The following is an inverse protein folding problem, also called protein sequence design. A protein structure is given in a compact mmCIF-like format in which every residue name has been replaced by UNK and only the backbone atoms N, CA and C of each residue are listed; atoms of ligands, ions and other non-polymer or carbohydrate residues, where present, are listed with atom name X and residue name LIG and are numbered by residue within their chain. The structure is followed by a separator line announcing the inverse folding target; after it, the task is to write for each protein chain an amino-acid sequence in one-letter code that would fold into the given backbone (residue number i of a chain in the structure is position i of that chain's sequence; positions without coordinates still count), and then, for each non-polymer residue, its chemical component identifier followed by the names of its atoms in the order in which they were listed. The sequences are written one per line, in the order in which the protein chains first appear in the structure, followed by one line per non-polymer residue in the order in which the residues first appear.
data_IF_487041574877
#
_entry.id   IF_487041574877
#
_cell.length_a   1.000
_cell.length_b   1.000
_cell.length_c   1.000
_cell.angle_alpha   90.00
_cell.angle_beta   90.00
_cell.angle_gamma   90.00
#
_symmetry.space_group_name_H-M   'P 1'
#
loop_
_entity.id
_entity.type
_entity.pdbx_description
1 polymer ?
#
# COMPACT_ATOMS: atom_id res chain seq x y z
N UNK A 1 -10.32 -47.57 33.93
CA UNK A 1 -9.64 -47.65 32.59
C UNK A 1 -8.86 -46.68 32.33
N UNK A 2 -7.87 -47.23 31.71
CA UNK A 2 -6.74 -46.22 31.95
C UNK A 2 -6.30 -45.26 31.04
N UNK A 3 -6.36 -44.41 30.38
CA UNK A 3 -5.65 -43.58 29.37
C UNK A 3 -4.47 -43.45 29.37
N UNK A 4 -3.60 -44.41 29.10
CA UNK A 4 -2.43 -44.01 28.93
C UNK A 4 -2.37 -42.79 27.71
N UNK A 5 -2.29 -41.74 27.76
CA UNK A 5 -1.67 -40.87 26.78
C UNK A 5 -0.81 -40.93 26.71
N UNK A 6 0.14 -41.21 26.19
CA UNK A 6 1.58 -42.06 26.46
C UNK A 6 2.72 -40.29 26.12
N UNK A 7 3.71 -40.27 27.09
CA UNK A 7 4.44 -38.99 27.25
C UNK A 7 5.07 -39.56 25.90
N UNK A 8 4.82 -37.89 24.69
CA UNK A 8 4.76 -37.75 23.50
C UNK A 8 6.02 -36.83 24.07
N UNK A 9 7.28 -37.06 23.94
CA UNK A 9 8.08 -36.35 23.80
C UNK A 9 8.72 -34.74 23.18
N UNK A 10 8.45 -33.75 23.71
CA UNK A 10 7.97 -32.62 23.16
C UNK A 10 8.61 -32.19 22.15
N UNK A 11 7.86 -32.26 20.95
CA UNK A 11 8.40 -32.53 19.63
C UNK A 11 7.96 -31.04 19.11
N UNK A 12 8.61 -30.08 18.35
CA UNK A 12 8.52 -28.97 17.65
C UNK A 12 8.61 -29.19 16.15
N UNK A 13 7.74 -28.83 14.99
CA UNK A 13 7.42 -29.00 13.69
C UNK A 13 8.05 -27.73 13.02
N UNK A 14 9.30 -27.84 12.01
CA UNK A 14 9.66 -27.10 11.21
C UNK A 14 8.77 -27.41 9.79
N UNK A 15 8.34 -26.65 9.38
CA UNK A 15 7.71 -26.63 7.99
C UNK A 15 8.11 -26.06 6.99
N UNK A 16 8.75 -26.62 5.59
CA UNK A 16 9.17 -25.87 4.44
C UNK A 16 8.21 -25.30 4.09
N UNK A 17 8.37 -24.03 2.92
CA UNK A 17 7.55 -24.18 1.74
C UNK A 17 7.18 -25.05 0.95
N UNK A 18 7.94 -26.35 0.40
CA UNK A 18 7.41 -27.33 -0.31
C UNK A 18 6.55 -28.20 0.59
N UNK A 19 6.12 -27.81 1.60
CA UNK A 19 5.12 -28.45 2.39
C UNK A 19 6.09 -29.83 3.39
N UNK A 20 7.18 -30.32 3.44
CA UNK A 20 7.93 -30.91 4.27
C UNK A 20 7.91 -30.46 5.81
N UNK A 21 7.65 -31.79 6.37
CA UNK A 21 7.42 -30.96 7.94
C UNK A 21 8.82 -31.69 8.28
N UNK A 22 9.79 -31.22 9.33
CA UNK A 22 10.92 -31.37 10.10
C UNK A 22 10.39 -31.44 11.40
N UNK A 23 10.14 -32.73 12.35
CA UNK A 23 9.93 -33.29 13.37
C UNK A 23 11.04 -33.12 14.15
N UNK A 24 11.66 -31.87 14.94
CA UNK A 24 12.60 -31.86 16.05
C UNK A 24 12.17 -31.93 17.51
N UNK A 25 13.06 -32.78 18.06
CA UNK A 25 12.93 -32.83 19.55
C UNK A 25 13.57 -31.68 20.28
N UNK A 26 12.85 -31.19 21.21
CA UNK A 26 12.97 -30.12 22.13
C UNK A 26 13.93 -30.51 23.04
N UNK A 27 15.19 -30.34 23.66
CA UNK A 27 15.60 -28.32 23.15
C UNK A 27 15.99 -28.01 21.98
N UNK A 28 15.49 -27.19 21.14
CA UNK A 28 16.34 -27.07 19.96
C UNK A 28 16.57 -25.36 19.39
N UNK A 29 17.67 -25.07 19.22
CA UNK A 29 17.96 -23.72 18.84
C UNK A 29 17.15 -23.38 17.62
N UNK A 30 17.03 -21.89 17.44
CA UNK A 30 16.72 -21.64 15.76
C UNK A 30 18.01 -21.37 15.10
N UNK A 31 19.02 -21.13 15.87
CA UNK A 31 20.52 -21.40 15.07
C UNK A 31 20.74 -23.10 14.16
N UNK A 32 20.92 -24.27 14.99
CA UNK A 32 20.71 -25.16 14.89
C UNK A 32 19.88 -26.37 13.46
N UNK A 33 19.04 -25.47 13.19
CA UNK A 33 18.00 -25.35 12.37
C UNK A 33 18.76 -24.87 11.24
N UNK A 34 19.18 -23.20 11.50
CA UNK A 34 19.61 -22.44 10.28
C UNK A 34 20.84 -22.99 9.88
N UNK A 35 21.82 -23.49 10.73
CA UNK A 35 22.69 -24.24 9.62
C UNK A 35 22.87 -25.10 8.89
N UNK A 36 21.92 -25.98 8.71
CA UNK A 36 21.15 -26.73 7.50
C UNK A 36 20.85 -25.86 6.49
N UNK A 37 20.60 -24.92 6.49
CA UNK A 37 19.69 -23.81 5.27
C UNK A 37 20.34 -22.65 5.53
N UNK A 38 21.33 -22.44 4.93
CA UNK A 38 21.77 -21.06 4.32
C UNK A 38 20.20 -20.14 4.26
N UNK A 39 20.46 -18.91 4.04
CA UNK A 39 19.73 -17.86 3.66
C UNK A 39 17.98 -18.23 3.97
N UNK A 40 17.88 -19.31 4.98
CA UNK A 40 16.53 -18.93 5.34
C UNK A 40 16.07 -18.27 7.08
N UNK A 41 15.01 -18.23 6.40
CA UNK A 41 14.64 -17.45 8.10
C UNK A 41 13.40 -18.48 8.68
N UNK A 42 13.51 -18.18 10.02
CA UNK A 42 12.20 -19.47 10.86
C UNK A 42 11.47 -18.11 11.75
N UNK A 43 9.74 -18.83 10.84
CA UNK A 43 8.46 -17.64 11.76
C UNK A 43 7.97 -18.82 12.33
N UNK A 44 7.35 -18.27 13.16
CA UNK A 44 6.52 -18.69 14.36
C UNK A 44 4.74 -19.07 13.29
N UNK A 45 4.18 -19.48 13.53
CA UNK A 45 2.91 -20.19 12.23
C UNK A 45 2.05 -19.21 13.56
N UNK A 46 1.74 -19.03 14.49
CA UNK A 46 1.04 -17.84 15.50
C UNK A 46 1.00 -16.64 14.90
N UNK A 47 2.63 -16.39 14.82
CA UNK A 47 2.46 -15.00 14.50
C UNK A 47 2.28 -14.76 12.66
N UNK A 48 2.66 -15.76 11.34
CA UNK A 48 2.06 -15.65 10.25
C UNK A 48 0.76 -15.76 10.33
N UNK A 49 0.14 -16.02 10.95
CA UNK A 49 -1.20 -15.92 10.98
C UNK A 49 -2.00 -14.71 11.50
N UNK A 50 -1.30 -14.30 12.40
CA UNK A 50 -1.78 -12.35 12.88
C UNK A 50 -1.02 -11.45 11.80
N UNK A 51 0.24 -11.92 11.32
CA UNK A 51 0.68 -10.86 10.30
C UNK A 51 1.35 -10.84 9.20
N UNK A 52 0.68 -11.88 8.98
CA UNK A 52 1.05 -12.26 7.22
C UNK A 52 2.93 -12.04 7.54
N UNK A 53 3.41 -11.06 5.93
CA UNK A 53 4.49 -10.49 5.63
C UNK A 53 5.09 -10.48 6.98
N UNK A 54 4.53 -9.37 7.78
CA UNK A 54 4.89 -8.85 8.84
C UNK A 54 5.42 -9.57 9.73
N UNK A 55 5.03 -10.24 10.15
CA UNK A 55 5.77 -11.37 10.89
C UNK A 55 7.15 -11.22 11.57
N UNK A 56 7.36 -11.24 12.43
CA UNK A 56 8.51 -10.89 13.71
C UNK A 56 9.63 -12.62 13.04
N UNK A 57 10.94 -12.53 12.33
CA UNK A 57 11.61 -13.69 12.53
C UNK A 57 12.21 -14.19 13.82
N UNK A 58 12.10 -15.62 13.87
CA UNK A 58 13.14 -15.59 15.40
C UNK A 58 14.23 -15.19 15.67
N UNK A 59 14.52 -15.09 16.54
CA UNK A 59 16.13 -14.62 16.95
C UNK A 59 17.10 -15.61 17.18
N UNK A 60 18.06 -15.70 16.27
CA UNK A 60 18.77 -17.31 16.12
C UNK A 60 19.25 -17.87 17.74
N UNK A 61 19.38 -16.94 18.46
CA UNK A 61 19.72 -17.54 20.04
C UNK A 61 18.03 -18.30 21.26
N UNK A 62 17.27 -18.01 19.98
CA UNK A 62 16.14 -18.41 20.50
C UNK A 62 15.51 -19.91 20.31
N UNK A 63 15.24 -20.41 21.64
CA UNK A 63 14.44 -22.03 21.56
C UNK A 63 13.63 -22.04 20.79
N UNK A 64 13.33 -23.25 19.73
CA UNK A 64 12.09 -23.47 19.56
C UNK A 64 10.82 -24.38 20.48
N UNK A 65 10.04 -23.44 20.60
CA UNK A 65 8.86 -23.76 21.52
C UNK A 65 7.98 -25.40 21.57
N UNK A 66 8.07 -26.32 22.52
CA UNK A 66 7.54 -27.55 22.29
C UNK A 66 5.86 -27.03 21.53
N UNK A 67 5.45 -28.23 20.63
CA UNK A 67 4.50 -28.27 20.11
C UNK A 67 3.82 -27.26 19.26
N UNK A 68 4.70 -26.56 19.21
CA UNK A 68 4.70 -25.21 18.16
C UNK A 68 5.02 -26.15 16.37
N UNK A 69 4.27 -25.10 15.65
CA UNK A 69 4.75 -25.06 14.40
C UNK A 69 5.64 -23.97 13.77
N UNK A 70 6.63 -24.33 13.19
CA UNK A 70 7.70 -22.91 12.82
C UNK A 70 7.73 -23.67 11.16
N UNK A 71 7.75 -21.92 10.25
CA UNK A 71 7.88 -22.18 9.03
C UNK A 71 9.86 -21.37 9.01
N UNK A 72 10.26 -22.34 7.80
CA UNK A 72 11.38 -22.02 6.82
C UNK A 72 11.19 -21.43 5.94
N UNK A 73 11.47 -20.61 5.59
CA UNK A 73 11.06 -19.62 4.39
C UNK A 73 12.18 -18.87 4.18
N UNK A 74 12.92 -18.99 2.64
CA UNK A 74 13.61 -18.31 1.97
C UNK A 74 13.63 -17.22 1.90
N UNK A 75 14.25 -16.24 2.52
CA UNK A 75 14.16 -14.53 1.91
C UNK A 75 14.74 -14.10 0.85
N UNK A 76 14.53 -13.80 -0.23
CA UNK A 76 15.01 -13.37 -1.34
C UNK A 76 16.11 -12.21 -0.09
N UNK A 77 17.46 -12.32 -0.70
CA UNK A 77 18.74 -11.49 -0.21
C UNK A 77 18.34 -9.86 -1.09
N UNK A 78 17.31 -9.36 -0.55
CA UNK A 78 17.79 -7.94 -0.76
C UNK A 78 18.87 -6.99 0.25
N UNK A 79 19.77 -6.61 -0.22
CA UNK A 79 20.95 -6.13 0.01
C UNK A 79 20.30 -5.44 1.44
N UNK A 80 20.54 -5.53 3.11
CA UNK A 80 19.84 -4.94 4.33
C UNK A 80 20.21 -4.22 4.75
N UNK A 81 20.92 -3.34 4.14
CA UNK A 81 21.58 -1.73 3.99
C UNK A 81 20.84 -0.62 3.53
N UNK A 82 19.66 -1.03 2.78
CA UNK A 82 18.77 -0.13 2.15
C UNK A 82 17.52 0.25 2.89
N UNK A 83 16.63 -0.59 4.19
CA UNK A 83 15.52 -0.97 4.40
C UNK A 83 15.57 0.27 5.16
N UNK A 84 16.29 1.35 6.28
CA UNK A 84 16.93 2.15 7.05
C UNK A 84 16.62 3.47 5.97
N UNK A 85 16.42 3.30 4.58
CA UNK A 85 16.29 4.90 3.68
C UNK A 85 15.22 4.12 2.83
N UNK A 86 14.54 3.19 3.28
CA UNK A 86 12.90 4.05 2.75
C UNK A 86 12.46 5.36 3.51
N UNK A 87 12.69 5.86 2.90
CA UNK A 87 11.95 7.34 3.21
C UNK A 87 11.02 6.91 2.93
N UNK A 88 10.12 7.17 4.40
CA UNK A 88 8.59 7.76 4.03
C UNK A 88 8.14 8.62 3.30
N UNK A 89 7.89 8.37 2.15
CA UNK A 89 7.90 9.60 1.51
C UNK A 89 6.91 10.92 2.30
N UNK A 90 7.21 11.06 3.20
CA UNK A 90 6.60 12.40 3.85
C UNK A 90 7.03 13.49 2.99
N UNK A 91 6.23 14.27 2.21
CA UNK A 91 6.15 15.16 2.10
C UNK A 91 6.58 16.24 2.87
N UNK A 92 7.73 16.45 3.27
CA UNK A 92 8.29 17.35 4.04
C UNK A 92 8.15 18.72 3.27
N UNK A 93 7.30 19.54 3.42
CA UNK A 93 7.29 20.68 3.16
C UNK A 93 8.70 21.47 3.81
N UNK A 94 9.60 21.83 2.97
CA UNK A 94 11.04 22.36 3.09
C UNK A 94 10.84 23.51 3.40
N UNK A 95 9.83 24.20 4.20
CA UNK A 95 9.08 25.59 4.47
C UNK A 95 9.75 26.16 5.75
N UNK A 96 10.41 26.88 5.55
CA UNK A 96 10.77 27.90 6.82
C UNK A 96 10.27 28.59 6.72
N UNK A 97 8.77 29.20 7.18
CA UNK A 97 7.63 30.03 7.14
C UNK A 97 7.83 30.15 8.59
N UNK A 98 7.85 32.22 8.71
CA UNK A 98 7.52 32.16 10.08
C UNK A 98 6.67 32.37 10.09
N UNK A 99 6.23 33.22 11.54
CA UNK A 99 4.71 32.02 12.49
C UNK A 99 4.44 33.47 11.68
N UNK A 100 4.25 34.96 11.13
CA UNK A 100 3.61 35.62 10.48
C UNK A 100 3.04 35.02 9.22
N UNK A 101 4.45 34.47 8.63
CA UNK A 101 3.84 34.40 6.91
C UNK A 101 2.67 33.10 7.19
N UNK A 102 2.26 31.93 8.16
CA UNK A 102 2.02 30.93 8.11
C UNK A 102 0.46 31.71 8.88
N UNK A 103 0.44 32.95 9.25
CA UNK A 103 -0.94 33.30 9.97
C UNK A 103 -1.46 34.14 8.50
N UNK A 104 -0.89 34.85 7.89
CA UNK A 104 -1.53 35.48 6.79
C UNK A 104 -1.26 34.52 5.59
N UNK A 105 -1.09 33.27 5.17
CA UNK A 105 -1.64 32.74 4.45
C UNK A 105 -2.85 31.53 5.05
N UNK A 106 -3.41 31.73 6.68
CA UNK A 106 -4.30 31.50 7.01
C UNK A 106 -5.66 32.12 7.13
N UNK A 107 -5.30 33.42 7.05
CA UNK A 107 -6.51 34.59 6.95
C UNK A 107 -5.87 35.03 5.70
N UNK A 108 -5.46 34.10 4.54
CA UNK A 108 -6.06 34.48 3.40
C UNK A 108 -6.63 33.87 2.86
N UNK A 109 -6.72 32.31 3.73
CA UNK A 109 -7.62 30.85 2.88
C UNK A 109 -9.05 31.23 3.66
N UNK A 110 -9.11 31.63 5.05
CA UNK A 110 -10.15 31.89 5.40
C UNK A 110 -11.67 32.84 4.96
N UNK A 111 -11.04 34.26 4.33
CA UNK A 111 -10.98 35.08 3.29
C UNK A 111 -11.52 34.28 1.92
N UNK A 112 -11.40 33.30 1.66
CA UNK A 112 -11.80 32.47 0.32
C UNK A 112 -12.80 31.78 0.53
N UNK A 113 -13.44 31.14 1.73
CA UNK A 113 -14.59 30.25 2.61
C UNK A 113 -15.49 31.00 2.93
N UNK A 114 -15.72 32.71 3.14
CA UNK A 114 -16.68 33.20 3.48
C UNK A 114 -17.23 34.59 2.98
N UNK A 115 -17.28 34.77 1.79
CA UNK A 115 -17.88 35.84 1.06
C UNK A 115 -18.10 35.46 -0.53
N UNK A 116 -19.79 34.58 -0.37
CA UNK A 116 -20.29 34.62 -1.22
C UNK A 116 -21.22 35.87 -1.26
N UNK A 117 -20.59 37.23 -1.37
CA UNK A 117 -21.17 37.97 -1.23
C UNK A 117 -20.94 39.00 -2.69
N UNK A 118 -22.10 38.90 -3.16
CA UNK A 118 -22.29 38.92 -4.57
C UNK A 118 -21.55 40.20 -4.93
N UNK A 119 -20.20 40.71 -6.07
CA UNK A 119 -20.17 41.60 -7.08
C UNK A 119 -19.10 41.24 -8.44
N UNK A 120 -19.94 41.57 -9.12
CA UNK A 120 -19.05 42.06 -10.71
C UNK A 120 -17.87 40.44 -11.13
N UNK A 121 -18.05 40.67 -11.88
CA UNK A 121 -17.10 39.26 -13.06
C UNK A 121 -16.70 40.64 -14.03
N UNK A 122 -15.33 40.54 -13.75
CA UNK A 122 -14.51 40.85 -15.46
C UNK A 122 -13.18 40.30 -14.79
N UNK A 123 -12.59 39.03 -15.33
CA UNK A 123 -11.93 38.92 -16.18
C UNK A 123 -11.75 37.21 -16.33
N UNK A 124 -12.12 37.06 -17.40
CA UNK A 124 -12.01 35.17 -17.90
C UNK A 124 -11.85 34.07 -16.73
N UNK A 125 -13.45 33.93 -16.07
CA UNK A 125 -13.61 33.00 -15.28
C UNK A 125 -14.10 31.71 -15.98
N UNK A 126 -12.96 31.16 -17.04
CA UNK A 126 -12.84 29.96 -17.76
C UNK A 126 -13.69 28.86 -16.60
N UNK A 127 -14.91 28.64 -17.31
CA UNK A 127 -15.73 26.99 -16.09
C UNK A 127 -14.50 26.36 -16.29
N UNK A 128 -14.28 25.76 -15.79
CA UNK A 128 -13.41 24.63 -16.17
C UNK A 128 -14.26 23.22 -15.29
N UNK A 129 -14.92 22.08 -16.66
CA UNK A 129 -15.71 21.25 -16.34
C UNK A 129 -14.79 19.86 -16.20
N UNK A 130 -14.90 19.28 -15.69
CA UNK A 130 -13.89 17.74 -15.77
C UNK A 130 -14.95 16.83 -15.77
N UNK A 131 -15.35 15.81 -17.13
CA UNK A 131 -15.99 14.65 -17.40
C UNK A 131 -14.96 13.42 -17.69
N UNK A 132 -15.86 12.17 -17.71
CA UNK A 132 -15.11 11.16 -18.26
C UNK A 132 -15.45 10.54 -19.29
N UNK A 133 -14.79 10.42 -20.65
CA UNK A 133 -15.22 10.10 -21.50
C UNK A 133 -14.43 8.74 -21.59
N UNK A 134 -15.26 7.43 -22.70
CA UNK A 134 -14.63 6.55 -22.81
C UNK A 134 -13.20 6.50 -23.88
N UNK A 135 -12.58 5.62 -23.79
CA UNK A 135 -11.30 5.75 -24.78
C UNK A 135 -11.82 5.75 -26.37
N UNK A 136 -12.28 4.64 -26.54
CA UNK A 136 -12.65 4.50 -28.18
C UNK A 136 -13.54 5.56 -28.96
N UNK A 137 -14.48 6.28 -27.94
CA UNK A 137 -15.26 7.52 -28.16
C UNK A 137 -14.44 8.66 -28.72
N UNK A 138 -13.36 9.00 -27.49
CA UNK A 138 -11.97 10.24 -27.71
C UNK A 138 -11.21 9.64 -28.93
N UNK A 139 -11.04 8.21 -29.54
CA UNK A 139 -10.17 7.61 -30.73
C UNK A 139 -11.06 8.15 -31.93
N UNK A 140 -12.26 8.03 -31.77
CA UNK A 140 -12.78 8.43 -32.62
C UNK A 140 -13.07 9.80 -33.27
N UNK A 141 -13.02 10.56 -32.54
CA UNK A 141 -13.49 11.92 -32.72
C UNK A 141 -12.20 12.72 -33.10
N UNK A 142 -10.72 11.95 -32.68
CA UNK A 142 -9.23 12.40 -33.12
C UNK A 142 -9.37 12.16 -34.43
N UNK A 143 -9.49 11.13 -34.84
CA UNK A 143 -9.49 10.10 -36.41
C UNK A 143 -10.42 11.27 -37.24
N UNK A 144 -11.37 11.29 -36.62
CA UNK A 144 -12.49 12.26 -37.58
C UNK A 144 -12.45 13.61 -37.86
N UNK A 145 -11.49 13.92 -37.18
CA UNK A 145 -11.00 15.60 -37.15
C UNK A 145 -10.10 15.93 -37.87
N UNK A 146 -9.47 16.55 -38.50
CA UNK A 146 -8.12 17.07 -39.17
C UNK A 146 -7.75 18.10 -38.10
N UNK A 147 -8.23 18.87 -37.28
CA UNK A 147 -7.11 19.78 -36.50
C UNK A 147 -8.01 19.60 -34.59
N UNK A 148 -7.26 20.08 -34.23
CA UNK A 148 -7.30 19.98 -32.46
C UNK A 148 -8.60 20.77 -32.04
N UNK A 149 -8.58 21.62 -32.44
CA UNK A 149 -9.82 22.88 -33.00
C UNK A 149 -10.84 21.66 -33.04
N UNK A 150 -11.48 21.59 -34.13
CA UNK A 150 -12.78 20.62 -34.24
C UNK A 150 -12.57 19.48 -33.85
N UNK A 151 -11.82 18.73 -32.74
CA UNK A 151 -11.99 17.77 -31.93
C UNK A 151 -12.50 18.67 -30.49
N UNK A 152 -11.85 20.06 -30.23
CA UNK A 152 -12.36 20.13 -28.80
C UNK A 152 -13.81 20.71 -29.72
N UNK A 153 -14.39 20.87 -30.33
CA UNK A 153 -15.72 21.28 -30.42
C UNK A 153 -16.53 20.54 -30.51
N UNK A 154 -16.73 19.60 -31.01
CA UNK A 154 -17.25 17.87 -30.92
C UNK A 154 -17.05 17.20 -29.71
N UNK A 155 -16.11 18.00 -28.27
CA UNK A 155 -16.24 17.25 -27.41
C UNK A 155 -16.99 18.41 -26.50
N UNK A 156 -17.21 19.37 -26.58
CA UNK A 156 -18.27 20.41 -25.85
C UNK A 156 -19.58 20.15 -26.43
N UNK A 157 -19.83 19.63 -27.69
CA UNK A 157 -21.30 19.33 -28.57
C UNK A 157 -21.64 18.05 -27.52
N UNK A 158 -21.06 16.99 -27.36
CA UNK A 158 -20.92 16.12 -26.10
C UNK A 158 -21.43 16.87 -24.83
N UNK A 159 -21.04 17.51 -24.34
CA UNK A 159 -21.31 18.28 -23.02
C UNK A 159 -22.63 18.99 -22.77
N UNK A 160 -23.43 19.39 -24.35
CA UNK A 160 -24.59 20.63 -24.07
C UNK A 160 -25.21 18.74 -24.64
N UNK A 161 -26.10 18.77 -23.92
CA UNK A 161 -27.14 18.09 -23.99
C UNK A 161 -28.05 19.08 -24.87
N UNK A 162 -28.69 18.61 -26.30
CA UNK A 162 -29.85 18.72 -26.85
C UNK A 162 -30.49 19.30 -25.85
N UNK A 163 -30.87 20.35 -25.91
CA UNK A 163 -32.16 21.09 -24.96
C UNK A 163 -33.75 20.34 -25.82
N UNK A 164 -33.58 19.44 -26.26
CA UNK A 164 -35.53 19.34 -26.23
C UNK A 164 -36.19 19.29 -25.41
N UNK A 165 -36.74 20.62 -25.16
CA UNK A 165 -37.48 20.73 -24.30
C UNK A 165 -38.89 20.26 -24.80
N UNK A 166 -39.02 18.79 -23.99
CA UNK A 166 -40.62 18.60 -24.33
C UNK A 166 -41.58 19.69 -24.45
N UNK A 167 -42.51 19.93 -25.46
CA UNK A 167 -43.69 20.57 -25.12
C UNK A 167 -44.79 19.07 -25.68
#
# INVERSE_FOLDING_TARGET
MGNNIGGNKKKTKVMKINGEILKLKTPVTTSDVLKDYPCHVLLESEQVKKFGIRAKPLEPHQELKPSKIYFLVELPLFPKEEITNKVTRKVKSAVHMSAHDRLECLMLSRRSASDLSISKPNNGAAVQLKMKLPRGVVQKLIEESRDEKEVAEKIMDLCMPNSSYGS
#
